data_IF_042955714599
#
_entry.id   IF_042955714599
#
_cell.length_a   1.000
_cell.length_b   1.000
_cell.length_c   1.000
_cell.angle_alpha   90.00
_cell.angle_beta   90.00
_cell.angle_gamma   90.00
#
_symmetry.space_group_name_H-M   'P 1'
#
loop_
_entity.id
_entity.type
_entity.pdbx_description
1 polymer ?
#
# COMPACT_ATOMS: atom_id res chain seq x y z
N UNK A 1 -28.27 -62.98 -51.77
CA UNK A 1 -27.22 -62.40 -51.32
C UNK A 1 -27.09 -60.72 -51.72
N UNK A 2 -27.86 -59.96 -50.41
CA UNK A 2 -27.85 -58.17 -50.42
C UNK A 2 -27.48 -58.21 -49.64
N UNK A 3 -26.16 -58.49 -48.62
CA UNK A 3 -25.53 -57.88 -47.15
C UNK A 3 -24.32 -57.27 -47.28
N UNK A 4 -24.01 -56.76 -48.23
CA UNK A 4 -23.19 -56.01 -48.20
C UNK A 4 -22.28 -54.79 -48.74
N UNK A 5 -23.50 -53.94 -49.27
CA UNK A 5 -23.43 -52.35 -49.27
C UNK A 5 -24.53 -51.93 -48.51
N UNK A 6 -24.64 -51.78 -47.16
CA UNK A 6 -25.13 -51.17 -46.39
C UNK A 6 -23.58 -50.90 -45.50
N UNK A 7 -22.07 -51.38 -45.19
CA UNK A 7 -21.71 -51.06 -44.22
C UNK A 7 -20.56 -50.41 -44.84
N UNK A 8 -20.33 -50.01 -46.23
CA UNK A 8 -19.29 -48.78 -47.08
C UNK A 8 -19.92 -47.74 -46.97
N UNK A 9 -21.39 -47.56 -46.63
CA UNK A 9 -21.69 -45.61 -47.42
C UNK A 9 -22.00 -45.21 -46.00
N UNK A 10 -21.93 -46.41 -44.17
CA UNK A 10 -21.64 -45.40 -42.97
C UNK A 10 -20.24 -45.43 -42.47
N UNK A 11 -19.05 -45.82 -42.97
CA UNK A 11 -18.06 -45.33 -43.20
C UNK A 11 -17.38 -44.10 -42.97
N UNK A 12 -18.32 -43.80 -44.33
CA UNK A 12 -17.87 -42.19 -44.96
C UNK A 12 -18.56 -41.26 -44.30
N UNK A 13 -19.71 -41.24 -43.30
CA UNK A 13 -20.21 -40.05 -42.09
C UNK A 13 -19.29 -40.35 -41.22
N UNK A 14 -18.31 -40.77 -40.52
CA UNK A 14 -17.73 -40.42 -39.43
C UNK A 14 -16.28 -40.04 -39.59
N UNK A 15 -16.11 -39.21 -40.94
CA UNK A 15 -14.93 -38.61 -41.23
C UNK A 15 -15.79 -36.99 -42.09
N UNK A 16 -16.34 -36.27 -41.74
CA UNK A 16 -16.40 -34.81 -41.43
C UNK A 16 -15.01 -33.84 -41.33
N UNK A 17 -14.23 -34.72 -41.94
CA UNK A 17 -12.97 -33.79 -41.58
C UNK A 17 -13.45 -32.17 -41.56
N UNK A 18 -14.58 -31.74 -42.22
CA UNK A 18 -14.81 -30.11 -41.98
C UNK A 18 -15.63 -29.54 -40.78
N UNK A 19 -15.96 -30.77 -39.88
CA UNK A 19 -16.28 -30.75 -38.36
C UNK A 19 -15.36 -31.28 -37.47
N UNK A 20 -14.39 -31.29 -38.02
CA UNK A 20 -13.51 -32.12 -37.06
C UNK A 20 -12.66 -30.21 -36.99
N UNK A 21 -12.41 -30.02 -38.37
CA UNK A 21 -11.60 -28.39 -38.68
C UNK A 21 -12.02 -28.05 -38.17
N UNK A 22 -13.65 -27.45 -38.23
CA UNK A 22 -13.83 -26.72 -37.69
C UNK A 22 -13.83 -26.35 -35.81
N UNK A 23 -14.29 -27.42 -35.11
CA UNK A 23 -14.36 -27.46 -34.05
C UNK A 23 -12.65 -27.57 -32.79
N UNK A 24 -11.64 -27.64 -34.13
CA UNK A 24 -10.45 -27.31 -33.90
C UNK A 24 -10.11 -25.62 -33.69
N UNK A 25 -10.62 -25.22 -34.43
CA UNK A 25 -10.85 -23.70 -34.99
C UNK A 25 -11.26 -23.17 -33.88
N UNK A 26 -12.35 -23.65 -33.32
CA UNK A 26 -13.24 -22.92 -32.39
C UNK A 26 -12.67 -23.28 -30.58
N UNK A 27 -11.63 -24.19 -30.72
CA UNK A 27 -11.10 -25.09 -29.21
C UNK A 27 -10.18 -24.04 -29.55
N UNK A 28 -9.25 -23.42 -30.22
CA UNK A 28 -7.70 -22.51 -30.44
C UNK A 28 -8.82 -20.77 -29.95
N UNK A 29 -9.55 -20.68 -30.80
CA UNK A 29 -10.38 -19.19 -30.58
C UNK A 29 -10.60 -19.22 -28.91
N UNK A 30 -10.91 -20.46 -28.47
CA UNK A 30 -11.55 -20.06 -27.34
C UNK A 30 -10.18 -20.04 -26.08
N UNK A 31 -9.32 -21.25 -26.77
CA UNK A 31 -8.44 -21.10 -25.64
C UNK A 31 -7.25 -19.71 -25.71
N UNK A 32 -7.41 -18.94 -26.87
CA UNK A 32 -6.56 -17.87 -27.07
C UNK A 32 -7.66 -16.56 -26.56
N UNK A 33 -8.38 -16.45 -26.26
CA UNK A 33 -9.81 -15.59 -25.39
C UNK A 33 -9.70 -15.71 -24.12
N UNK A 34 -9.62 -17.20 -23.34
CA UNK A 34 -9.57 -17.69 -22.60
C UNK A 34 -7.91 -16.64 -21.96
N UNK A 35 -6.99 -16.77 -22.87
CA UNK A 35 -5.37 -16.51 -22.34
C UNK A 35 -5.58 -15.40 -22.44
N UNK A 36 -6.56 -14.48 -23.18
CA UNK A 36 -6.42 -12.89 -23.05
C UNK A 36 -7.01 -12.31 -22.29
N UNK A 37 -8.08 -13.11 -21.78
CA UNK A 37 -9.05 -13.04 -20.57
C UNK A 37 -8.45 -12.91 -19.02
N UNK A 38 -7.62 -13.81 -19.18
CA UNK A 38 -7.04 -14.52 -17.78
C UNK A 38 -5.63 -13.20 -17.47
N UNK A 39 -4.80 -12.61 -19.01
CA UNK A 39 -3.70 -11.83 -18.56
C UNK A 39 -4.56 -10.46 -18.59
N UNK A 40 -5.66 -10.04 -18.93
CA UNK A 40 -6.65 -8.33 -18.89
C UNK A 40 -7.13 -8.86 -17.23
N UNK A 41 -7.20 -9.49 -16.26
CA UNK A 41 -7.70 -9.73 -15.45
C UNK A 41 -6.68 -10.01 -14.47
N UNK A 42 -5.02 -10.41 -14.64
CA UNK A 42 -4.19 -10.03 -14.32
C UNK A 42 -3.45 -8.64 -13.85
N UNK A 43 -3.60 -7.85 -14.77
CA UNK A 43 -3.01 -7.16 -15.09
C UNK A 43 -4.06 -5.68 -14.67
N UNK A 44 -5.32 -5.87 -14.44
CA UNK A 44 -6.61 -5.13 -13.91
C UNK A 44 -5.97 -5.20 -12.26
N UNK A 45 -5.67 -6.19 -11.70
CA UNK A 45 -5.77 -6.77 -10.45
C UNK A 45 -4.57 -6.48 -10.12
N UNK A 46 -2.90 -6.18 -10.51
CA UNK A 46 -1.67 -5.31 -10.52
C UNK A 46 -2.36 -4.21 -9.99
N UNK A 47 -3.28 -3.45 -11.24
CA UNK A 47 -3.59 -1.99 -11.63
C UNK A 47 -4.28 -1.39 -9.65
N UNK A 48 -5.49 -2.42 -9.71
CA UNK A 48 -5.58 -1.79 -8.30
C UNK A 48 -4.81 -1.81 -7.04
N UNK A 49 -4.11 -2.93 -7.12
CA UNK A 49 -3.03 -3.33 -5.87
C UNK A 49 -2.32 -1.98 -5.80
N UNK A 50 -1.87 -1.18 -6.65
CA UNK A 50 -0.78 -0.16 -6.67
C UNK A 50 -1.25 0.85 -6.68
N UNK A 51 -2.43 1.02 -7.29
CA UNK A 51 -3.54 2.22 -6.88
C UNK A 51 -3.65 2.55 -5.59
N UNK A 52 -4.03 1.47 -4.74
CA UNK A 52 -4.32 0.95 -3.18
C UNK A 52 -2.78 1.70 -2.11
N UNK A 53 -2.15 0.88 -2.95
CA UNK A 53 -0.85 1.31 -2.33
C UNK A 53 -0.08 2.65 -2.38
N UNK A 54 -0.34 3.82 -3.79
CA UNK A 54 -0.38 4.90 -3.61
C UNK A 54 -1.15 5.47 -2.90
N UNK A 55 -2.27 5.10 -2.32
CA UNK A 55 -3.31 6.22 -1.63
C UNK A 55 -3.01 6.04 -0.38
N UNK A 56 -2.44 4.70 0.24
CA UNK A 56 -2.28 4.80 2.11
C UNK A 56 -0.88 5.64 1.56
N UNK A 57 0.53 5.21 0.68
CA UNK A 57 1.11 6.42 0.48
C UNK A 57 1.12 8.07 1.01
N UNK A 58 0.15 8.15 0.36
CA UNK A 58 -0.10 9.78 0.42
C UNK A 58 -0.58 9.97 1.76
N UNK A 59 -1.90 8.98 2.38
CA UNK A 59 -2.13 9.05 3.15
C UNK A 59 -0.97 8.83 4.65
N UNK A 60 -0.15 8.22 4.80
CA UNK A 60 0.90 7.94 5.91
C UNK A 60 1.65 9.49 5.55
N UNK A 61 1.99 9.98 4.29
CA UNK A 61 2.92 11.16 4.04
C UNK A 61 1.75 12.36 5.08
N UNK A 62 0.36 12.79 4.82
CA UNK A 62 -0.22 13.42 5.29
C UNK A 62 -0.17 13.21 7.01
N UNK A 63 0.02 12.08 7.50
CA UNK A 63 -0.19 12.13 9.01
C UNK A 63 1.09 12.33 9.50
N UNK A 64 2.57 12.18 8.82
CA UNK A 64 3.92 12.35 9.30
C UNK A 64 3.93 13.91 8.81
N UNK A 65 3.15 14.55 8.02
CA UNK A 65 3.44 15.92 7.87
C UNK A 65 2.65 16.55 8.73
N UNK A 66 1.43 16.26 9.34
CA UNK A 66 0.51 16.78 10.54
C UNK A 66 1.11 16.73 11.84
N UNK A 67 2.45 15.73 11.94
CA UNK A 67 2.87 15.69 12.91
C UNK A 67 4.09 16.32 13.00
N UNK A 68 4.73 16.44 11.72
CA UNK A 68 6.42 17.75 12.11
C UNK A 68 5.59 18.56 12.15
N UNK A 69 4.61 19.37 11.44
CA UNK A 69 3.95 21.09 11.82
C UNK A 69 3.91 20.58 13.35
N UNK A 70 3.53 19.90 13.77
CA UNK A 70 2.49 20.23 15.31
C UNK A 70 4.03 20.11 15.88
N UNK A 71 5.02 19.48 15.84
CA UNK A 71 6.73 19.54 16.14
C UNK A 71 7.00 20.89 16.06
N UNK A 72 7.16 21.45 14.42
CA UNK A 72 7.68 22.79 14.49
C UNK A 72 6.04 23.57 14.94
N UNK A 73 5.61 23.95 14.75
CA UNK A 73 5.07 24.82 15.68
C UNK A 73 5.24 24.71 17.43
N UNK A 74 5.17 24.00 18.03
CA UNK A 74 5.76 24.00 19.11
C UNK A 74 7.36 24.14 19.60
N UNK A 75 8.08 24.11 18.36
CA UNK A 75 9.64 25.12 18.25
C UNK A 75 9.32 26.58 18.09
N UNK A 76 8.29 26.84 17.24
CA UNK A 76 8.51 28.70 17.01
C UNK A 76 7.56 29.14 17.58
N UNK A 77 6.80 28.62 18.70
CA UNK A 77 5.68 28.93 19.96
C UNK A 77 6.64 29.63 21.56
N UNK A 78 7.77 29.43 21.21
CA UNK A 78 8.11 29.33 22.23
C UNK A 78 8.08 28.92 23.66
N UNK A 79 7.36 27.93 23.55
CA UNK A 79 7.17 27.29 25.04
C UNK A 79 8.28 26.14 25.42
N UNK A 80 8.65 26.79 26.54
CA UNK A 80 9.94 25.48 27.03
C UNK A 80 9.24 24.15 27.92
N UNK A 81 8.24 23.89 27.34
CA UNK A 81 7.49 23.08 27.92
C UNK A 81 6.10 22.85 27.30
N UNK A 82 6.08 22.04 26.21
CA UNK A 82 4.83 22.16 25.48
C UNK A 82 4.00 20.50 25.35
N UNK A 83 3.02 19.85 25.59
CA UNK A 83 2.88 18.75 25.45
C UNK A 83 1.05 18.88 24.33
N UNK A 84 1.48 18.43 23.35
CA UNK A 84 0.08 18.18 22.81
C UNK A 84 -0.39 16.60 22.43
N UNK A 85 -1.55 16.03 22.34
CA UNK A 85 -2.03 14.78 21.91
C UNK A 85 -2.62 15.49 20.29
N UNK A 86 -2.48 14.31 19.74
CA UNK A 86 -2.65 13.96 18.31
C UNK A 86 -3.39 13.11 17.98
N UNK A 87 -4.74 13.08 17.67
CA UNK A 87 -5.23 11.57 17.56
C UNK A 87 -4.85 10.80 16.04
N UNK A 88 -4.18 9.86 16.06
CA UNK A 88 -4.15 9.12 14.90
C UNK A 88 -5.19 8.15 14.41
N UNK A 89 -5.33 7.94 13.43
CA UNK A 89 -6.29 7.02 13.04
C UNK A 89 -5.45 5.75 13.25
N UNK A 90 -7.00 4.53 13.54
CA UNK A 90 -6.21 3.73 14.08
C UNK A 90 -5.93 2.80 12.80
N UNK A 91 -6.53 2.80 11.84
CA UNK A 91 -6.34 2.07 10.39
C UNK A 91 -6.01 3.68 9.41
N UNK A 92 -5.31 2.81 8.08
CA UNK A 92 -5.24 4.09 7.03
C UNK A 92 -5.13 2.80 5.94
N UNK A 93 -6.07 3.20 5.15
CA UNK A 93 -6.83 2.48 3.74
C UNK A 93 -8.17 1.87 4.12
N UNK A 94 -8.41 1.37 3.27
CA UNK A 94 -10.23 0.77 3.02
C UNK A 94 -10.25 -0.93 3.43
N UNK A 95 -8.81 -1.71 3.78
CA UNK A 95 -9.50 -3.06 3.21
C UNK A 95 -9.59 -4.01 4.86
N UNK A 96 -10.43 -3.69 4.93
CA UNK A 96 -10.77 -4.05 6.23
C UNK A 96 -10.32 -5.94 7.06
N UNK A 97 -10.03 -6.35 5.81
CA UNK A 97 -9.19 -7.85 6.07
C UNK A 97 -7.45 -7.77 6.89
N UNK A 98 -6.47 -6.91 6.60
CA UNK A 98 -5.35 -6.95 6.85
C UNK A 98 -4.71 -5.49 7.20
N UNK A 99 -5.35 -4.78 8.17
CA UNK A 99 -4.72 -4.03 8.44
C UNK A 99 -4.01 -4.42 10.05
N UNK A 100 -2.71 -4.64 9.51
CA UNK A 100 -1.99 -4.53 10.79
C UNK A 100 -1.38 -3.06 10.89
N UNK A 101 -1.74 -2.69 12.25
CA UNK A 101 -1.25 -1.75 12.90
C UNK A 101 -0.12 -0.63 12.32
N UNK A 102 -0.44 0.39 12.11
CA UNK A 102 0.97 1.00 11.93
C UNK A 102 1.82 1.09 13.08
N UNK A 103 3.10 1.87 12.55
CA UNK A 103 4.33 2.53 13.68
C UNK A 103 4.96 3.68 13.31
N UNK A 104 4.72 4.34 14.06
CA UNK A 104 5.84 5.53 13.96
C UNK A 104 6.83 5.62 14.67
N UNK A 105 8.07 5.63 14.10
CA UNK A 105 9.01 6.15 14.59
C UNK A 105 10.02 7.00 14.35
N UNK A 106 10.99 7.59 15.03
CA UNK A 106 12.19 8.84 14.79
C UNK A 106 13.24 8.14 14.02
N UNK A 107 13.34 8.38 13.09
CA UNK A 107 14.51 7.59 11.93
C UNK A 107 15.72 8.19 11.56
N UNK A 108 16.91 8.36 11.68
CA UNK A 108 17.70 8.85 10.76
C UNK A 108 17.88 8.04 9.58
N UNK A 109 17.70 7.31 9.21
CA UNK A 109 17.98 6.44 8.05
C UNK A 109 17.81 6.92 6.42
N UNK A 110 16.77 8.19 6.38
CA UNK A 110 16.22 8.97 5.60
C UNK A 110 17.10 9.95 4.92
N UNK A 111 18.59 9.97 4.26
CA UNK A 111 18.86 10.52 3.79
C UNK A 111 20.44 11.46 4.85
N UNK A 112 20.24 10.45 5.94
CA UNK A 112 21.14 10.98 7.11
C UNK A 112 20.82 12.11 7.42
N UNK A 113 19.51 12.34 8.04
CA UNK A 113 18.65 13.76 8.03
C UNK A 113 17.58 13.02 9.20
N UNK A 114 17.44 13.73 10.09
CA UNK A 114 16.26 12.94 11.29
C UNK A 114 14.59 13.02 10.66
N UNK A 115 14.06 12.20 10.52
CA UNK A 115 13.09 12.02 9.48
C UNK A 115 11.57 10.67 10.58
N UNK A 116 10.28 11.31 10.43
CA UNK A 116 9.35 10.57 10.81
C UNK A 116 9.37 9.39 10.07
N UNK A 117 9.80 8.09 10.05
CA UNK A 117 9.78 6.90 9.79
C UNK A 117 8.52 6.04 9.92
N UNK A 118 7.04 6.29 9.02
CA UNK A 118 5.58 5.60 9.37
C UNK A 118 5.68 4.19 8.17
N UNK A 119 5.55 3.14 9.21
CA UNK A 119 5.33 1.94 8.48
C UNK A 119 4.49 0.82 8.88
N UNK A 120 4.44 -0.05 7.89
CA UNK A 120 3.08 -1.59 8.14
C UNK A 120 4.55 -1.96 7.09
N UNK A 121 3.47 -3.59 7.48
CA UNK A 121 3.99 -4.52 6.53
C UNK A 121 3.93 -4.26 4.93
N UNK A 122 3.65 -3.55 4.52
CA UNK A 122 3.86 -3.38 2.93
C UNK A 122 3.93 -2.12 2.75
N UNK A 123 4.12 -1.15 3.35
CA UNK A 123 4.47 0.44 3.18
C UNK A 123 5.64 1.26 4.22
N UNK A 124 6.05 1.74 3.61
CA UNK A 124 7.04 2.64 4.39
C UNK A 124 7.34 3.97 4.01
N UNK A 125 6.87 4.87 4.62
CA UNK A 125 7.06 6.31 3.87
C UNK A 125 7.96 7.42 5.42
N UNK A 126 9.17 7.91 4.48
CA UNK A 126 9.41 8.88 5.59
C UNK A 126 9.19 10.21 5.23
N UNK A 127 8.69 10.91 6.20
CA UNK A 127 8.78 12.34 6.24
C UNK A 127 9.73 12.72 6.82
N UNK A 128 10.28 14.11 6.30
CA UNK A 128 11.79 14.92 6.85
C UNK A 128 11.23 15.77 7.78
N UNK A 129 11.54 15.65 9.05
CA UNK A 129 11.39 16.67 10.09
C UNK A 129 12.43 17.83 9.59
N UNK A 130 11.21 19.23 9.96
CA UNK A 130 12.16 20.67 8.91
C UNK A 130 12.40 20.77 10.38
N UNK A 131 13.94 20.54 10.49
CA UNK A 131 14.93 20.56 12.09
C UNK A 131 15.50 21.90 11.72
N UNK A 132 15.54 22.82 10.43
CA UNK A 132 16.06 23.66 9.59
C UNK A 132 14.47 25.18 9.93
N UNK A 133 14.68 25.66 11.20
CA UNK A 133 13.76 26.41 11.49
C UNK A 133 14.70 27.96 10.56
N UNK A 134 13.77 28.62 10.26
CA UNK A 134 14.42 29.96 9.46
C UNK A 134 14.93 30.77 10.29
N UNK A 135 16.15 30.77 10.21
CA UNK A 135 16.94 31.90 11.19
C UNK A 135 17.91 31.11 12.05
N UNK A 136 17.94 29.76 12.84
CA UNK A 136 19.14 29.33 13.98
C UNK A 136 18.94 27.57 13.77
N UNK A 137 20.03 26.87 13.10
CA UNK A 137 19.70 25.96 13.17
C UNK A 137 20.13 25.04 14.64
N UNK A 138 18.97 24.86 15.42
CA UNK A 138 19.02 23.95 16.76
C UNK A 138 18.52 22.45 16.22
N UNK A 139 19.92 21.66 16.64
CA UNK A 139 19.35 20.23 16.35
C UNK A 139 18.58 19.71 17.54
N UNK A 140 17.80 19.17 16.83
CA UNK A 140 16.40 18.81 17.70
C UNK A 140 16.58 17.42 18.03
N UNK A 141 16.29 16.69 19.16
CA UNK A 141 16.57 15.35 19.45
C UNK A 141 15.03 14.91 19.30
N UNK A 142 14.94 14.46 18.43
CA UNK A 142 12.89 14.12 18.23
C UNK A 142 13.29 12.06 18.69
N UNK A 143 12.76 11.53 19.93
CA UNK A 143 13.01 10.20 20.24
C UNK A 143 11.13 9.58 20.61
N UNK A 144 11.22 8.44 20.61
CA UNK A 144 10.20 7.44 20.47
C UNK A 144 9.36 6.79 19.59
N UNK A 145 8.50 5.77 20.18
CA UNK A 145 7.63 4.93 18.95
C UNK A 145 6.56 5.47 19.22
N UNK A 146 5.43 5.11 18.42
CA UNK A 146 4.06 5.43 18.57
C UNK A 146 3.51 4.08 17.38
N UNK A 147 2.53 3.09 17.84
CA UNK A 147 2.12 2.27 17.37
C UNK A 147 0.24 2.58 17.20
N UNK A 148 -0.24 2.52 16.11
CA UNK A 148 -1.51 2.09 16.26
C UNK A 148 -2.83 1.18 16.62
N UNK A 149 -1.81 -0.31 17.13
CA UNK A 149 -2.16 -1.06 17.79
C UNK A 149 -2.10 -1.15 19.29
N UNK A 150 -1.29 -0.12 19.57
CA UNK A 150 -1.61 0.16 20.98
C UNK A 150 -2.30 1.27 21.48
N UNK A 151 -2.22 2.47 20.93
CA UNK A 151 -3.21 3.58 20.89
C UNK A 151 -3.76 4.46 19.52
N UNK A 152 -4.90 4.65 19.80
CA UNK A 152 -4.81 5.90 18.49
C UNK A 152 -4.79 7.68 18.23
N UNK A 153 -4.16 7.47 19.87
CA UNK A 153 -3.24 9.05 20.02
C UNK A 153 -1.92 9.06 20.55
N UNK A 154 -1.05 9.67 20.11
CA UNK A 154 0.03 10.26 20.24
C UNK A 154 0.42 11.54 21.40
N UNK A 155 1.09 11.53 22.34
CA UNK A 155 1.45 12.43 22.74
C UNK A 155 3.14 12.39 22.26
N UNK A 156 3.29 14.54 21.90
CA UNK A 156 3.83 14.73 21.42
C UNK A 156 4.73 15.67 22.61
N UNK A 157 5.70 15.44 23.35
CA UNK A 157 6.07 16.24 24.81
C UNK A 157 7.15 16.88 24.34
N UNK A 158 7.40 18.25 24.70
CA UNK A 158 8.71 19.12 24.43
C UNK A 158 9.17 19.55 25.15
N UNK A 159 10.38 19.12 25.87
CA UNK A 159 11.22 19.31 27.14
C UNK A 159 13.11 20.22 26.90
N UNK A 160 12.93 21.34 26.86
CA UNK A 160 13.84 22.23 26.13
C UNK A 160 14.31 21.68 24.73
N UNK A 161 15.08 21.27 24.61
CA UNK A 161 15.60 20.75 23.13
C UNK A 161 14.81 18.85 22.47
N UNK A 162 14.29 18.85 23.56
CA UNK A 162 14.11 17.08 23.22
C UNK A 162 12.41 16.98 22.65
N UNK A 163 11.89 16.23 21.67
CA UNK A 163 10.27 15.76 22.03
C UNK A 163 10.53 14.85 22.03
N UNK A 164 9.60 13.88 22.27
CA UNK A 164 9.39 12.94 22.94
C UNK A 164 7.94 12.27 22.31
N UNK A 165 7.81 11.34 21.87
CA UNK A 165 7.22 10.37 20.91
C UNK A 165 6.09 9.34 21.26
N UNK A 166 4.71 9.63 22.44
CA UNK A 166 4.71 8.51 23.18
C UNK A 166 3.10 7.84 22.39
N UNK A 167 2.76 6.77 22.77
CA UNK A 167 1.53 6.32 22.59
C UNK A 167 0.47 6.48 23.97
N UNK A 168 -0.54 6.87 23.99
CA UNK A 168 -1.52 7.47 25.11
C UNK A 168 -3.09 6.57 25.40
#
# INVERSE_FOLDING_TARGET
MERCSYKQNMKNFIHDEKAVSLTLEYAILISLAVALMTTVVLLFNGLVADAAKQSITIQYAGLGNQISDTINDMYLTNCTNATRTLKIPYQIGSSEDTVTGYSIEVSSDYLNRPALKIYSAEVTVYVPLNTEGRGNAMTVNVTGTASSALSTRVRITKSGNNITLENV
#
